data_IF_542724540986
#
_entry.id   IF_542724540986
#
_cell.length_a   1.000
_cell.length_b   1.000
_cell.length_c   1.000
_cell.angle_alpha   90.00
_cell.angle_beta   90.00
_cell.angle_gamma   90.00
#
_symmetry.space_group_name_H-M   'P 1'
#
loop_
_entity.id
_entity.type
_entity.pdbx_description
1 polymer ?
#
# COMPACT_ATOMS: atom_id res chain seq x y z
N UNK A 1 57.00 -12.24 8.73
CA UNK A 1 57.57 -13.09 7.75
C UNK A 1 56.70 -15.03 8.27
N UNK A 2 56.61 -15.19 7.07
CA UNK A 2 55.71 -16.27 7.78
C UNK A 2 54.35 -16.49 6.96
N UNK A 3 54.35 -16.70 5.78
CA UNK A 3 52.85 -17.17 4.53
C UNK A 3 53.11 -18.51 4.72
N UNK A 4 51.47 -19.10 4.64
CA UNK A 4 51.59 -20.67 4.62
C UNK A 4 50.53 -20.91 3.98
N UNK A 5 50.49 -20.96 2.22
CA UNK A 5 50.21 -21.46 1.56
C UNK A 5 49.05 -22.82 1.64
N UNK A 6 47.96 -22.78 1.40
CA UNK A 6 47.47 -24.72 1.28
C UNK A 6 47.20 -24.34 -0.08
N UNK A 7 47.73 -25.33 -0.23
CA UNK A 7 47.31 -26.00 -2.00
C UNK A 7 45.88 -26.32 -2.26
N UNK A 8 45.55 -25.73 -3.52
CA UNK A 8 44.31 -26.79 -4.32
C UNK A 8 45.06 -27.88 -5.28
N UNK A 9 43.99 -28.76 -4.81
CA UNK A 9 43.71 -30.41 -5.66
C UNK A 9 42.89 -30.61 -6.71
N UNK A 10 43.25 -30.41 -8.02
CA UNK A 10 42.13 -30.38 -8.72
C UNK A 10 41.79 -31.66 -9.13
N UNK A 11 40.50 -32.71 -8.74
CA UNK A 11 39.89 -33.52 -8.87
C UNK A 11 39.48 -32.97 -9.95
N UNK A 12 39.44 -34.17 -11.23
CA UNK A 12 39.13 -34.25 -12.82
C UNK A 12 37.63 -35.24 -12.32
N UNK A 13 36.37 -35.25 -12.41
CA UNK A 13 35.58 -36.32 -13.31
C UNK A 13 34.66 -35.71 -14.41
N UNK A 14 35.49 -36.96 -15.33
CA UNK A 14 34.92 -36.98 -16.98
C UNK A 14 33.93 -38.15 -16.92
N UNK A 15 32.43 -37.53 -17.36
CA UNK A 15 31.00 -38.24 -17.76
C UNK A 15 29.94 -38.26 -18.13
N UNK A 16 29.91 -38.45 -19.94
CA UNK A 16 29.26 -37.72 -20.09
C UNK A 16 28.17 -39.22 -20.21
N UNK A 17 26.86 -38.20 -20.65
CA UNK A 17 25.95 -39.19 -21.13
C UNK A 17 24.85 -38.11 -22.03
N UNK A 18 25.29 -38.34 -23.49
CA UNK A 18 24.18 -37.50 -24.06
C UNK A 18 22.55 -38.11 -24.44
N UNK A 19 21.99 -37.80 -24.10
CA UNK A 19 20.49 -38.69 -24.77
C UNK A 19 19.71 -37.49 -25.41
N UNK A 20 19.29 -37.98 -26.47
CA UNK A 20 18.50 -37.57 -27.97
C UNK A 20 17.59 -36.88 -27.48
N UNK A 21 17.19 -35.68 -28.74
CA UNK A 21 16.23 -34.95 -29.53
C UNK A 21 15.53 -36.02 -29.54
N UNK A 22 13.99 -35.79 -29.16
CA UNK A 22 12.08 -36.47 -29.90
C UNK A 22 11.87 -34.88 -29.58
N UNK A 23 11.38 -34.98 -31.59
CA UNK A 23 10.69 -33.95 -32.27
C UNK A 23 9.65 -34.13 -32.30
N UNK A 24 8.37 -33.47 -31.23
CA UNK A 24 7.29 -33.42 -31.52
C UNK A 24 6.06 -32.27 -32.40
N UNK A 25 6.43 -32.35 -33.72
CA UNK A 25 6.05 -31.29 -34.36
C UNK A 25 4.34 -31.37 -34.41
N UNK A 26 3.91 -30.80 -33.15
CA UNK A 26 2.09 -30.56 -33.62
C UNK A 26 2.35 -28.92 -34.19
N UNK A 27 1.89 -28.52 -35.29
CA UNK A 27 1.64 -27.18 -35.77
C UNK A 27 -0.32 -27.10 -36.11
N UNK A 28 -0.25 -25.66 -35.56
CA UNK A 28 -1.75 -25.30 -34.95
C UNK A 28 -2.82 -25.45 -36.81
N UNK A 29 -3.18 -26.30 -37.38
CA UNK A 29 -4.19 -26.24 -38.54
C UNK A 29 -4.80 -24.75 -38.55
N UNK A 30 -4.44 -24.31 -39.53
CA UNK A 30 -5.15 -22.83 -40.48
C UNK A 30 -6.33 -22.95 -40.60
N UNK A 31 -7.62 -22.64 -39.89
CA UNK A 31 -8.67 -22.37 -40.90
C UNK A 31 -8.60 -21.78 -41.67
N UNK A 32 -8.84 -22.16 -43.20
CA UNK A 32 -9.27 -21.08 -44.43
C UNK A 32 -10.50 -20.69 -44.67
N UNK A 33 -10.40 -19.57 -44.54
CA UNK A 33 -11.50 -18.48 -44.92
C UNK A 33 -12.17 -19.00 -46.49
N UNK A 34 -13.64 -19.24 -46.43
CA UNK A 34 -14.22 -18.61 -47.35
C UNK A 34 -14.07 -18.16 -48.31
N UNK A 35 -14.71 -18.01 -49.55
CA UNK A 35 -14.21 -16.58 -50.43
C UNK A 35 -15.50 -15.25 -50.72
N UNK A 36 -15.46 -14.23 -50.47
CA UNK A 36 -16.03 -12.83 -50.37
C UNK A 36 -17.41 -13.44 -51.74
N UNK A 37 -18.25 -12.87 -51.26
CA UNK A 37 -19.38 -12.79 -52.58
C UNK A 37 -20.18 -11.24 -52.44
N UNK A 38 -20.03 -10.65 -52.84
CA UNK A 38 -20.32 -9.33 -53.14
C UNK A 38 -22.37 -9.48 -53.33
N UNK A 39 -22.57 -8.49 -52.50
CA UNK A 39 -24.19 -8.29 -52.23
C UNK A 39 -24.51 -7.15 -51.71
N UNK A 40 -24.00 -5.42 -52.26
CA UNK A 40 -24.66 -4.51 -52.22
C UNK A 40 -26.18 -4.19 -51.99
N UNK A 41 -26.25 -4.08 -50.42
CA UNK A 41 -28.05 -3.28 -50.24
C UNK A 41 -27.92 -2.26 -49.21
N UNK A 42 -27.48 -1.04 -49.40
CA UNK A 42 -27.00 0.49 -48.55
C UNK A 42 -28.50 0.30 -47.98
N UNK A 43 -28.74 -0.15 -47.12
CA UNK A 43 -29.56 0.58 -45.98
C UNK A 43 -28.89 1.70 -44.93
N UNK A 44 -29.40 2.86 -45.16
CA UNK A 44 -28.84 3.99 -44.59
C UNK A 44 -29.34 3.83 -42.71
N UNK A 45 -28.82 2.94 -42.09
CA UNK A 45 -28.34 2.89 -40.74
C UNK A 45 -28.03 4.15 -40.47
N UNK A 46 -28.76 5.23 -39.75
CA UNK A 46 -28.20 6.18 -38.95
C UNK A 46 -27.70 6.06 -38.40
N UNK A 47 -25.90 6.19 -37.96
CA UNK A 47 -25.40 5.82 -37.03
C UNK A 47 -25.76 6.40 -35.67
N UNK A 48 -26.62 6.32 -34.81
CA UNK A 48 -26.86 6.53 -33.54
C UNK A 48 -25.07 6.44 -32.80
N UNK A 49 -24.56 7.26 -32.76
CA UNK A 49 -23.26 7.21 -31.48
C UNK A 49 -23.99 6.53 -30.73
N UNK A 50 -23.22 5.03 -30.19
CA UNK A 50 -23.51 4.67 -28.69
C UNK A 50 -22.98 5.72 -27.95
N UNK A 51 -24.29 5.92 -26.51
CA UNK A 51 -24.66 6.81 -25.67
C UNK A 51 -23.21 6.78 -25.22
N UNK A 52 -22.93 7.97 -25.03
CA UNK A 52 -21.70 8.93 -23.86
C UNK A 52 -21.49 8.03 -22.53
N UNK A 53 -20.41 6.50 -22.75
CA UNK A 53 -20.92 5.79 -21.53
C UNK A 53 -20.76 6.76 -20.19
N UNK A 54 -21.70 6.76 -19.24
CA UNK A 54 -21.23 7.43 -18.05
C UNK A 54 -20.32 7.19 -17.29
N UNK A 55 -19.44 8.29 -17.22
CA UNK A 55 -18.17 8.05 -15.99
C UNK A 55 -19.01 7.27 -15.29
N UNK A 56 -17.87 6.18 -14.68
CA UNK A 56 -17.91 5.57 -13.71
C UNK A 56 -18.33 6.41 -12.20
N UNK A 57 -19.06 6.19 -11.40
CA UNK A 57 -19.25 6.55 -10.04
C UNK A 57 -17.97 6.99 -9.30
N UNK A 58 -17.49 7.49 -8.17
CA UNK A 58 -16.18 8.21 -7.45
C UNK A 58 -15.71 6.77 -7.00
N UNK A 59 -14.62 6.71 -7.14
CA UNK A 59 -14.26 5.85 -5.40
C UNK A 59 -14.65 5.97 -4.30
N UNK A 60 -14.95 5.06 -3.17
CA UNK A 60 -14.84 5.88 -1.49
C UNK A 60 -13.38 5.58 -0.99
N UNK A 61 -12.60 5.03 -1.35
CA UNK A 61 -11.18 4.90 -1.02
C UNK A 61 -10.28 4.37 -1.96
N UNK A 62 -9.29 5.06 -2.75
CA UNK A 62 -8.36 4.85 -3.15
C UNK A 62 -7.01 4.82 -2.22
N UNK A 63 -6.16 3.81 -3.02
CA UNK A 63 -4.64 3.64 -2.72
C UNK A 63 -3.67 3.88 -3.39
N UNK A 64 -2.21 4.23 -3.29
CA UNK A 64 -1.51 3.92 -4.77
C UNK A 64 -0.32 3.20 -4.05
N UNK A 65 0.71 2.54 -4.55
CA UNK A 65 1.58 1.95 -4.25
C UNK A 65 1.75 0.54 -4.52
N UNK A 66 2.41 -0.11 -5.81
CA UNK A 66 2.46 -1.84 -5.70
C UNK A 66 3.68 -1.75 -6.41
N UNK A 67 4.17 -2.69 -4.97
CA UNK A 67 5.49 -3.68 -5.24
C UNK A 67 5.20 -4.88 -5.21
N UNK A 68 5.87 -5.44 -5.49
CA UNK A 68 6.51 -6.71 -4.88
C UNK A 68 7.55 -7.20 -4.16
N UNK A 69 7.05 -8.03 -2.79
CA UNK A 69 8.13 -7.67 -1.96
C UNK A 69 8.47 -9.49 -1.86
N UNK A 70 9.75 -9.48 -1.52
CA UNK A 70 10.41 -11.26 -1.11
C UNK A 70 10.88 -11.02 0.23
N UNK A 71 10.15 -11.40 0.80
CA UNK A 71 10.56 -11.65 2.47
C UNK A 71 10.88 -12.27 2.52
N UNK A 72 12.11 -12.13 3.79
CA UNK A 72 12.70 -12.92 4.08
C UNK A 72 13.08 -13.04 6.01
N UNK A 73 12.14 -14.16 6.78
CA UNK A 73 12.52 -13.34 8.25
C UNK A 73 13.48 -14.18 8.89
N UNK A 74 14.08 -13.44 10.80
CA UNK A 74 14.57 -14.11 11.34
C UNK A 74 14.89 -15.47 11.27
N UNK A 75 14.06 -16.11 11.14
CA UNK A 75 14.37 -17.80 11.58
C UNK A 75 14.85 -18.49 9.79
N UNK A 76 15.10 -17.69 8.83
CA UNK A 76 16.01 -17.66 7.42
C UNK A 76 14.46 -18.29 6.66
N UNK A 77 13.44 -18.18 7.12
CA UNK A 77 12.08 -19.03 5.79
C UNK A 77 11.97 -17.56 5.34
N UNK A 78 12.01 -17.80 3.91
CA UNK A 78 11.39 -16.83 2.75
C UNK A 78 10.17 -16.76 2.41
N UNK A 79 9.06 -15.91 1.98
CA UNK A 79 8.21 -16.09 1.07
C UNK A 79 8.60 -15.02 -0.05
N UNK A 80 8.33 -15.75 -1.44
CA UNK A 80 8.61 -14.71 -2.35
C UNK A 80 7.65 -14.13 -3.49
N UNK A 81 7.56 -12.96 -3.98
CA UNK A 81 6.80 -12.55 -4.85
C UNK A 81 5.76 -12.31 -4.05
N UNK A 82 5.43 -11.98 -2.83
CA UNK A 82 4.08 -11.60 -1.96
C UNK A 82 3.90 -9.82 -2.34
N UNK A 83 2.47 -9.91 -2.95
CA UNK A 83 1.99 -8.40 -3.13
C UNK A 83 1.87 -7.25 -1.73
N UNK A 84 2.67 -6.55 -2.29
CA UNK A 84 2.84 -5.41 -1.27
C UNK A 84 2.59 -4.17 -2.07
N UNK A 85 3.62 -3.47 -0.92
CA UNK A 85 3.58 -1.33 -1.82
C UNK A 85 2.60 -0.78 -0.69
N UNK A 86 2.32 -1.36 0.43
CA UNK A 86 1.32 -0.39 1.23
C UNK A 86 -0.43 -0.32 0.95
N UNK A 87 -0.32 -0.04 -0.76
CA UNK A 87 -1.53 -0.06 -1.35
C UNK A 87 -2.47 -1.00 -0.84
N UNK A 88 -2.16 -2.12 -1.24
CA UNK A 88 -3.11 -3.17 -1.12
C UNK A 88 -3.66 -3.48 0.09
N UNK A 89 -2.86 -3.08 1.23
CA UNK A 89 -2.82 -3.75 2.80
C UNK A 89 -3.79 -2.51 3.24
N UNK A 90 -3.96 -1.43 3.12
CA UNK A 90 -4.40 -0.01 2.99
C UNK A 90 -5.99 -0.19 2.35
N UNK A 91 -6.24 -0.76 1.21
CA UNK A 91 -7.39 -1.07 0.74
C UNK A 91 -8.15 -2.13 1.38
N UNK A 92 -7.52 -3.28 2.00
CA UNK A 92 -7.82 -4.71 3.19
C UNK A 92 -8.29 -3.79 4.05
N UNK A 93 -7.84 -3.14 4.86
CA UNK A 93 -7.84 -2.41 6.10
C UNK A 93 -9.35 -1.64 5.70
N UNK A 94 -9.25 -0.66 4.50
CA UNK A 94 -10.55 -0.27 4.19
C UNK A 94 -11.68 -0.85 3.98
N UNK A 95 -11.64 -1.78 3.39
CA UNK A 95 -12.67 -3.06 2.99
C UNK A 95 -13.06 -3.79 4.27
N UNK A 96 -12.48 -3.66 5.77
CA UNK A 96 -12.53 -4.39 6.89
C UNK A 96 -13.14 -2.99 7.71
N UNK A 97 -13.32 -2.06 7.26
CA UNK A 97 -14.24 -1.10 8.10
C UNK A 97 -15.78 -0.98 7.34
N UNK A 98 -16.39 -2.35 8.38
CA UNK A 98 -17.92 -2.56 8.26
C UNK A 98 -18.63 -1.06 7.83
N UNK A 99 -19.31 -1.31 6.69
CA UNK A 99 -20.86 -0.67 6.04
C UNK A 99 -21.23 -1.88 5.25
N UNK A 100 -22.50 -1.01 4.96
CA UNK A 100 -23.41 -1.96 3.86
C UNK A 100 -24.16 -0.45 3.13
N UNK A 101 -23.98 -0.16 1.77
CA UNK A 101 -23.39 -1.45 0.78
C UNK A 101 -21.92 -1.29 1.28
N UNK A 102 -21.18 -1.92 0.53
CA UNK A 102 -19.42 -1.74 0.43
C UNK A 102 -19.21 -0.89 0.11
N UNK A 103 -17.86 -0.81 0.33
CA UNK A 103 -17.02 0.61 -0.07
C UNK A 103 -16.44 0.08 -1.13
N UNK A 104 -16.40 0.95 -2.42
CA UNK A 104 -15.59 1.03 -3.61
C UNK A 104 -14.75 1.08 -3.70
N UNK A 105 -13.08 0.10 -3.96
CA UNK A 105 -11.90 0.46 -3.26
C UNK A 105 -11.06 1.02 -4.85
N UNK A 106 -9.82 1.11 -4.91
CA UNK A 106 -9.15 1.31 -6.32
C UNK A 106 -7.88 1.78 -5.63
N UNK A 107 -6.85 1.04 -6.49
CA UNK A 107 -5.34 1.18 -6.74
C UNK A 107 -4.98 2.07 -7.45
N UNK A 108 -4.02 2.51 -7.56
CA UNK A 108 -3.14 3.70 -8.38
C UNK A 108 -1.64 3.54 -8.80
N UNK A 109 -1.47 2.43 -9.29
CA UNK A 109 0.02 2.42 -9.45
C UNK A 109 0.75 2.05 -10.70
N UNK A 110 1.99 2.23 -11.10
CA UNK A 110 3.33 1.63 -11.53
C UNK A 110 3.41 0.38 -11.55
N UNK A 111 3.06 -0.19 -13.14
CA UNK A 111 3.87 -1.57 -12.95
C UNK A 111 4.72 -1.86 -13.87
N UNK A 112 5.47 -3.10 -13.52
CA UNK A 112 5.81 -3.44 -14.94
C UNK A 112 5.48 -3.72 -16.38
N UNK A 113 6.11 -3.37 -17.23
CA UNK A 113 5.67 -3.78 -18.83
C UNK A 113 5.20 -5.14 -19.32
N UNK A 114 4.70 -5.92 -20.15
CA UNK A 114 4.96 -6.76 -20.97
C UNK A 114 4.63 -8.34 -20.09
N UNK A 115 3.98 -7.92 -18.80
CA UNK A 115 3.50 -8.85 -18.24
C UNK A 115 4.34 -9.27 -16.69
N UNK A 116 5.46 -7.95 -16.52
CA UNK A 116 6.20 -8.33 -15.67
C UNK A 116 5.73 -8.60 -14.28
N UNK A 117 4.51 -7.98 -14.31
CA UNK A 117 3.97 -8.25 -12.76
C UNK A 117 2.98 -9.17 -12.51
N UNK A 118 3.59 -9.84 -11.20
CA UNK A 118 3.08 -11.37 -10.79
C UNK A 118 1.98 -11.70 -11.05
N UNK A 119 0.81 -12.14 -11.65
CA UNK A 119 -0.22 -12.55 -12.31
C UNK A 119 -1.24 -12.29 -11.37
N UNK A 120 -0.91 -13.22 -9.98
CA UNK A 120 -1.48 -13.49 -8.76
C UNK A 120 -1.18 -12.18 -7.96
N UNK A 121 -0.70 -11.38 -7.74
CA UNK A 121 -0.62 -10.01 -7.40
C UNK A 121 -1.72 -9.15 -7.80
N UNK A 122 -1.88 -9.57 -9.33
CA UNK A 122 -2.88 -8.14 -9.86
C UNK A 122 -4.51 -9.35 -9.14
N UNK A 123 -4.79 -10.66 -9.35
CA UNK A 123 -5.48 -11.46 -9.32
C UNK A 123 -6.24 -11.80 -7.40
N UNK A 124 -5.07 -11.79 -6.77
CA UNK A 124 -5.76 -11.33 -5.48
C UNK A 124 -6.84 -9.57 -5.40
N UNK A 125 -6.29 -8.54 -6.14
CA UNK A 125 -7.01 -7.82 -6.19
C UNK A 125 -8.15 -7.23 -6.86
N UNK A 126 -8.18 -7.73 -8.02
CA UNK A 126 -9.72 -8.04 -8.77
C UNK A 126 -10.23 -8.87 -7.39
N UNK A 127 -10.07 -10.26 -7.38
CA UNK A 127 -10.60 -11.34 -6.75
C UNK A 127 -11.75 -10.40 -5.21
N UNK A 128 -10.63 -9.49 -4.80
CA UNK A 128 -11.32 -8.58 -3.62
C UNK A 128 -12.07 -7.45 -4.26
N UNK A 129 -12.62 -7.36 -5.55
CA UNK A 129 -13.20 -6.29 -5.62
C UNK A 129 -12.40 -5.03 -5.99
N UNK A 130 -11.37 -4.90 -6.01
CA UNK A 130 -10.80 -3.18 -5.96
C UNK A 130 -10.51 -3.23 -7.29
N UNK A 131 -10.82 -1.98 -7.83
CA UNK A 131 -10.77 -1.02 -9.26
C UNK A 131 -9.04 -1.09 -9.50
N UNK A 132 -8.89 -1.95 -10.35
CA UNK A 132 -7.05 -2.14 -10.95
C UNK A 132 -7.16 -1.32 -12.31
N UNK A 133 -7.94 -0.16 -12.73
CA UNK A 133 -7.38 0.12 -13.64
C UNK A 133 -6.62 1.21 -13.74
N UNK A 134 -6.79 1.43 -12.29
CA UNK A 134 -5.02 2.38 -11.77
C UNK A 134 -4.28 1.94 -12.21
N UNK A 135 -4.03 0.41 -12.39
CA UNK A 135 -2.62 0.34 -12.42
C UNK A 135 -2.11 0.23 -14.11
N UNK A 136 -1.00 0.99 -14.15
CA UNK A 136 -0.16 1.69 -15.34
C UNK A 136 0.94 0.45 -15.74
N UNK A 137 0.86 0.25 -17.06
CA UNK A 137 2.02 -0.26 -17.54
C UNK A 137 3.48 0.40 -17.78
N UNK A 138 4.23 0.64 -17.02
CA UNK A 138 5.42 1.04 -17.63
C UNK A 138 6.54 0.55 -18.10
N UNK A 139 6.49 0.08 -19.70
CA UNK A 139 7.36 -0.39 -20.62
C UNK A 139 8.95 -0.31 -20.17
N UNK A 140 9.66 0.52 -19.47
CA UNK A 140 11.19 0.58 -19.45
C UNK A 140 11.40 0.39 -18.29
N UNK A 141 10.39 0.02 -17.57
CA UNK A 141 10.70 -0.43 -15.80
C UNK A 141 10.43 -1.85 -15.37
N UNK A 142 11.01 -2.36 -14.40
CA UNK A 142 10.38 -3.77 -14.08
C UNK A 142 9.06 -2.78 -13.14
N UNK A 143 8.22 -4.20 -12.45
CA UNK A 143 7.21 -3.74 -11.45
C UNK A 143 8.40 -3.76 -9.83
N UNK A 144 8.31 -2.78 -9.38
CA UNK A 144 8.77 -2.27 -8.20
C UNK A 144 8.81 -3.21 -7.05
N UNK A 145 9.74 -4.20 -6.74
CA UNK A 145 10.91 -5.40 -6.01
C UNK A 145 11.30 -4.92 -4.94
N UNK A 146 11.10 -5.30 -3.91
CA UNK A 146 12.10 -5.17 -2.74
C UNK A 146 11.46 -6.68 -1.93
N UNK A 147 13.37 -7.17 -1.26
CA UNK A 147 13.77 -7.70 -0.11
C UNK A 147 12.92 -6.77 0.41
N UNK A 148 12.12 -7.28 1.77
CA UNK A 148 11.80 -7.36 3.26
C UNK A 148 12.74 -8.28 3.66
N UNK A 149 13.60 -7.68 4.89
CA UNK A 149 14.52 -8.42 5.73
C UNK A 149 13.89 -8.08 6.99
N UNK A 150 13.23 -8.56 7.73
CA UNK A 150 12.78 -8.90 9.13
C UNK A 150 13.73 -9.61 10.03
N UNK A 151 14.19 -9.17 11.22
CA UNK A 151 15.30 -9.28 12.31
C UNK A 151 14.52 -9.79 13.13
N UNK A 152 14.60 -10.46 14.12
CA UNK A 152 14.34 -11.14 15.50
C UNK A 152 14.19 -10.39 15.97
N UNK A 153 13.95 -8.69 16.42
CA UNK A 153 13.67 -8.15 17.46
C UNK A 153 12.51 -6.89 16.60
N UNK A 154 12.23 -8.07 15.29
CA UNK A 154 11.30 -7.08 14.17
C UNK A 154 11.50 -5.36 13.42
N UNK A 155 12.97 -5.58 13.36
CA UNK A 155 13.26 -4.55 12.83
C UNK A 155 12.92 -4.90 11.02
N UNK A 156 12.64 -3.95 10.38
CA UNK A 156 12.48 -4.51 8.94
C UNK A 156 13.55 -3.16 8.05
N UNK A 157 14.33 -4.07 7.13
CA UNK A 157 15.21 -3.44 6.10
C UNK A 157 14.37 -4.00 4.91
N UNK A 158 14.19 -2.68 4.49
CA UNK A 158 14.08 -2.70 2.93
C UNK A 158 15.24 -2.60 1.77
N UNK A 159 15.51 -3.89 0.87
CA UNK A 159 16.61 -3.35 -0.31
C UNK A 159 15.78 -3.62 -1.56
N UNK A 160 15.68 -2.39 -2.38
CA UNK A 160 15.01 -2.15 -3.61
C UNK A 160 15.87 -3.25 -4.56
N UNK A 161 15.29 -4.29 -5.08
CA UNK A 161 15.79 -4.99 -6.31
C UNK A 161 15.61 -4.37 -7.26
N UNK A 162 16.05 -2.89 -7.41
CA UNK A 162 16.45 -2.05 -8.52
C UNK A 162 17.47 -1.68 -9.13
N UNK A 163 17.91 -1.27 -10.32
CA UNK A 163 19.14 -0.51 -10.19
C UNK A 163 19.04 0.57 -9.14
N UNK A 164 20.40 1.43 -8.94
CA UNK A 164 20.51 2.46 -8.45
C UNK A 164 20.07 4.08 -9.15
N UNK A 165 20.10 3.87 -10.44
CA UNK A 165 19.69 4.76 -11.24
C UNK A 165 18.26 5.12 -11.40
N UNK A 166 17.72 3.92 -11.57
CA UNK A 166 16.22 3.98 -11.81
C UNK A 166 15.53 3.88 -10.34
N UNK A 167 16.36 4.37 -8.80
CA UNK A 167 15.68 4.52 -7.40
C UNK A 167 15.00 5.59 -7.19
N UNK A 168 14.89 6.80 -8.51
CA UNK A 168 15.24 8.11 -8.35
C UNK A 168 13.99 8.23 -8.44
N UNK A 169 13.31 9.27 -9.15
CA UNK A 169 12.07 10.00 -9.80
C UNK A 169 10.94 8.70 -10.40
N UNK A 170 11.77 7.60 -11.65
CA UNK A 170 11.31 6.88 -12.49
C UNK A 170 10.25 5.85 -11.06
N UNK A 171 11.17 5.42 -10.09
CA UNK A 171 10.30 4.77 -8.76
C UNK A 171 9.06 5.42 -8.15
N UNK A 172 9.51 7.02 -7.91
CA UNK A 172 8.19 7.43 -7.19
C UNK A 172 6.86 7.60 -8.13
N UNK A 173 7.79 7.93 -9.68
CA UNK A 173 6.57 7.77 -10.66
C UNK A 173 5.50 6.40 -10.54
N UNK A 174 6.09 5.50 -10.37
CA UNK A 174 5.32 4.00 -10.17
C UNK A 174 4.66 3.92 -9.10
N UNK A 175 5.29 4.44 -7.50
CA UNK A 175 4.55 4.12 -6.65
C UNK A 175 4.00 5.21 -6.18
N UNK A 176 3.70 6.38 -6.68
CA UNK A 176 2.99 7.47 -6.59
C UNK A 176 2.91 8.57 -7.87
N UNK A 177 1.85 7.71 -8.87
CA UNK A 177 1.70 8.33 -9.88
C UNK A 177 0.97 9.63 -9.89
N UNK A 178 1.43 10.72 -10.88
CA UNK A 178 0.52 11.82 -11.64
C UNK A 178 -0.60 11.95 -11.16
N UNK A 179 -1.92 12.76 -10.56
CA UNK A 179 -3.07 12.77 -10.31
C UNK A 179 -3.86 12.90 -11.84
N UNK A 180 -2.75 13.86 -12.95
CA UNK A 180 -3.58 13.41 -14.29
C UNK A 180 -3.47 12.25 -14.81
N UNK A 181 -3.10 11.27 -14.59
CA UNK A 181 -2.72 10.18 -15.21
C UNK A 181 -4.03 9.14 -14.74
N UNK A 182 -4.33 9.32 -13.63
CA UNK A 182 -5.50 8.81 -12.81
C UNK A 182 -6.70 8.71 -13.79
N UNK A 183 -7.06 7.53 -13.48
CA UNK A 183 -8.74 7.32 -13.93
C UNK A 183 -9.92 8.13 -13.17
N UNK A 184 -10.57 8.55 -14.16
CA UNK A 184 -12.07 9.63 -13.53
C UNK A 184 -12.68 8.97 -12.19
N UNK A 185 -12.53 8.18 -11.95
CA UNK A 185 -13.51 7.63 -10.83
C UNK A 185 -12.70 7.74 -9.66
N UNK A 186 -11.27 7.25 -9.74
CA UNK A 186 -10.26 7.24 -9.50
C UNK A 186 -9.79 8.69 -8.68
N UNK A 187 -9.55 9.44 -9.52
CA UNK A 187 -9.03 10.96 -9.70
C UNK A 187 -10.17 11.85 -8.64
N UNK A 188 -11.77 10.90 -8.27
CA UNK A 188 -12.54 11.65 -7.77
C UNK A 188 -12.80 11.12 -6.78
N UNK A 189 -12.23 10.45 -6.52
CA UNK A 189 -12.44 9.71 -4.99
C UNK A 189 -12.30 10.12 -3.47
N UNK A 190 -13.70 9.94 -2.88
CA UNK A 190 -13.90 10.20 -1.77
C UNK A 190 -12.53 10.52 -0.36
N UNK A 191 -11.76 9.46 -0.62
CA UNK A 191 -11.09 9.25 0.46
C UNK A 191 -9.73 9.01 -0.31
N UNK A 192 -8.66 8.89 -0.03
CA UNK A 192 -7.16 8.83 -0.60
C UNK A 192 -6.20 8.83 0.68
N UNK A 193 -5.45 7.47 0.86
CA UNK A 193 -4.36 7.14 1.88
C UNK A 193 -3.06 6.56 0.86
N UNK A 194 -1.90 6.89 1.23
CA UNK A 194 -0.65 6.86 0.92
C UNK A 194 0.18 6.89 1.60
N UNK A 195 1.38 6.43 1.21
CA UNK A 195 2.97 6.72 1.27
C UNK A 195 3.66 7.45 0.72
N UNK A 196 4.57 9.17 1.98
CA UNK A 196 5.07 9.55 1.55
C UNK A 196 6.85 9.50 1.65
N UNK A 197 7.87 10.01 1.12
CA UNK A 197 9.09 9.81 1.39
C UNK A 197 9.36 11.00 2.48
N UNK A 198 9.84 11.00 3.45
CA UNK A 198 9.80 12.18 4.50
C UNK A 198 11.16 13.02 3.79
N UNK A 199 12.01 13.09 3.39
CA UNK A 199 13.13 13.42 2.35
C UNK A 199 12.41 13.93 0.73
N UNK A 200 11.23 13.48 0.36
CA UNK A 200 10.30 14.30 -0.80
C UNK A 200 8.83 13.76 -0.20
N UNK A 201 8.70 15.04 0.36
CA UNK A 201 6.84 15.09 1.31
C UNK A 201 6.40 15.97 -0.44
N UNK A 202 6.18 15.22 -1.12
CA UNK A 202 4.96 15.51 -2.38
C UNK A 202 3.57 16.06 -1.96
N UNK A 203 3.34 17.12 -2.04
CA UNK A 203 2.06 17.42 -1.24
C UNK A 203 1.36 17.70 -2.57
N UNK A 204 1.76 18.13 -4.14
CA UNK A 204 1.26 18.21 -4.98
C UNK A 204 -0.43 17.14 -5.77
N UNK A 205 -0.11 15.87 -4.53
CA UNK A 205 -0.92 14.94 -4.90
C UNK A 205 -2.13 14.99 -4.08
N UNK A 206 -1.85 15.42 -2.59
CA UNK A 206 -2.61 15.73 -1.77
C UNK A 206 -3.60 17.39 -2.42
N UNK A 207 -3.07 18.19 -2.94
CA UNK A 207 -3.27 19.28 -3.42
C UNK A 207 -4.44 18.96 -4.49
N UNK A 208 -3.91 18.06 -5.44
CA UNK A 208 -4.52 17.65 -6.97
C UNK A 208 -5.99 17.15 -6.54
N UNK A 209 -5.72 16.12 -5.29
CA UNK A 209 -6.82 15.45 -4.80
C UNK A 209 -8.01 16.34 -4.42
N UNK A 210 -7.56 17.14 -3.15
CA UNK A 210 -8.64 17.86 -2.50
C UNK A 210 -8.92 19.00 -3.35
N UNK A 211 -8.52 20.04 -4.39
CA UNK A 211 -8.91 20.39 -6.13
C UNK A 211 -10.08 19.57 -6.62
N UNK A 212 -9.88 18.35 -6.73
CA UNK A 212 -10.52 17.60 -7.25
C UNK A 212 -12.03 17.08 -6.49
N UNK A 213 -12.40 17.89 -5.62
CA UNK A 213 -13.51 17.38 -4.59
C UNK A 213 -12.79 16.20 -3.40
N UNK A 214 -11.77 15.60 -3.36
CA UNK A 214 -11.81 14.59 -2.23
C UNK A 214 -12.16 15.07 -0.89
N UNK A 215 -12.91 14.81 -0.25
CA UNK A 215 -13.18 15.01 1.20
C UNK A 215 -12.57 14.70 1.97
N UNK A 216 -11.04 13.27 2.32
CA UNK A 216 -10.25 13.58 2.65
C UNK A 216 -8.80 12.60 2.49
N UNK A 217 -8.07 12.99 2.60
CA UNK A 217 -6.58 12.72 2.28
C UNK A 217 -6.00 12.31 3.64
N UNK A 218 -4.87 11.26 3.98
CA UNK A 218 -4.59 10.51 4.69
C UNK A 218 -2.87 10.03 4.00
N UNK A 219 -1.82 10.53 4.96
CA UNK A 219 -0.63 10.25 4.42
C UNK A 219 0.32 9.62 5.87
N UNK A 220 1.06 8.36 4.95
CA UNK A 220 2.27 8.22 6.52
C UNK A 220 3.78 7.72 6.02
N UNK A 221 4.52 8.23 6.60
CA UNK A 221 6.17 8.68 6.26
C UNK A 221 6.23 6.89 5.87
N UNK A 222 6.18 6.27 4.66
CA UNK A 222 6.81 4.65 4.87
C UNK A 222 8.34 4.26 4.84
N UNK A 223 9.07 5.37 5.57
CA UNK A 223 10.42 5.18 5.84
C UNK A 223 10.49 6.39 7.08
N UNK A 224 11.66 6.29 7.91
CA UNK A 224 12.59 6.67 8.67
C UNK A 224 13.24 7.96 8.12
N UNK A 225 12.90 9.01 8.31
CA UNK A 225 13.90 10.13 7.99
C UNK A 225 15.27 10.03 7.93
N UNK A 226 16.55 9.94 7.01
CA UNK A 226 17.84 10.14 6.91
C UNK A 226 18.48 11.21 8.20
N UNK A 227 17.86 12.03 8.21
CA UNK A 227 18.12 13.66 8.77
C UNK A 227 16.81 14.24 9.35
N UNK A 228 17.15 14.47 10.31
CA UNK A 228 15.70 15.32 11.29
C UNK A 228 15.73 16.58 10.21
N UNK A 229 14.45 16.88 10.07
CA UNK A 229 13.39 17.48 9.39
C UNK A 229 13.49 18.98 9.85
N UNK A 230 13.74 19.87 9.00
CA UNK A 230 13.87 21.43 8.92
C UNK A 230 12.20 21.93 9.76
N UNK A 231 11.91 23.15 10.47
CA UNK A 231 10.40 23.75 11.01
C UNK A 231 9.59 23.48 9.74
N UNK A 232 9.87 24.10 8.23
CA UNK A 232 9.55 24.01 6.97
C UNK A 232 9.52 23.13 6.01
N UNK A 233 9.94 22.10 6.68
CA UNK A 233 9.95 20.57 5.86
C UNK A 233 8.84 19.76 6.54
N UNK A 234 8.81 19.99 7.97
CA UNK A 234 8.04 19.45 8.57
C UNK A 234 6.50 19.98 8.65
N UNK A 235 6.85 21.19 8.78
CA UNK A 235 5.35 21.87 8.08
C UNK A 235 5.05 21.27 7.00
N UNK A 236 5.48 21.47 6.19
CA UNK A 236 5.27 21.10 4.22
C UNK A 236 4.35 19.59 4.38
N UNK A 237 5.03 18.69 5.08
CA UNK A 237 4.63 17.19 5.30
C UNK A 237 3.48 16.99 6.25
N UNK A 238 3.42 17.49 7.63
CA UNK A 238 2.23 16.93 8.09
C UNK A 238 1.50 18.28 7.65
N UNK A 239 1.38 19.07 7.38
CA UNK A 239 0.06 20.25 6.76
C UNK A 239 -0.48 19.81 5.41
N UNK A 240 0.40 18.23 4.63
CA UNK A 240 0.28 18.16 3.43
C UNK A 240 -1.25 17.47 3.08
N UNK A 241 -1.84 16.69 4.23
CA UNK A 241 -3.17 15.86 4.18
C UNK A 241 -3.81 16.26 5.67
N UNK A 242 -5.21 16.04 5.37
CA UNK A 242 -6.08 16.02 6.43
C UNK A 242 -5.45 14.79 7.85
N UNK A 243 -5.24 14.08 7.62
CA UNK A 243 -4.35 13.00 8.68
C UNK A 243 -3.14 12.52 8.04
N UNK A 244 -2.12 12.98 9.11
CA UNK A 244 -0.82 12.52 9.28
C UNK A 244 -0.30 11.50 10.31
N UNK A 245 -0.19 9.98 9.48
CA UNK A 245 -0.20 8.63 10.40
C UNK A 245 0.98 8.22 10.49
N UNK A 246 2.36 8.72 11.01
CA UNK A 246 3.47 7.98 11.51
C UNK A 246 3.42 6.82 12.46
N UNK A 247 4.39 5.81 12.54
CA UNK A 247 4.49 4.99 13.44
C UNK A 247 5.45 5.96 14.21
N UNK A 248 5.70 5.13 15.58
CA UNK A 248 6.29 5.80 16.60
C UNK A 248 8.07 5.91 16.02
N UNK A 249 8.64 5.39 15.33
CA UNK A 249 9.74 5.24 14.86
C UNK A 249 9.91 6.21 13.80
N UNK A 250 9.40 6.46 12.83
CA UNK A 250 9.02 7.17 11.93
C UNK A 250 8.87 8.99 12.70
N UNK A 251 8.08 9.11 13.15
CA UNK A 251 7.70 10.21 13.82
C UNK A 251 8.95 10.56 14.88
N UNK A 252 9.43 9.70 15.80
CA UNK A 252 11.16 10.44 16.12
C UNK A 252 11.89 10.74 15.21
N UNK A 253 12.00 10.04 14.15
CA UNK A 253 13.31 10.42 13.35
C UNK A 253 13.18 11.76 12.54
N UNK A 254 12.14 12.42 12.80
CA UNK A 254 11.56 14.08 12.12
C UNK A 254 12.06 15.05 12.75
N UNK A 255 12.40 14.24 14.44
CA UNK A 255 13.05 15.90 15.13
C UNK A 255 14.36 14.96 15.38
N UNK A 256 15.27 16.37 16.25
CA UNK A 256 16.50 16.23 16.44
C UNK A 256 16.46 15.55 17.54
N UNK A 257 15.99 15.32 18.67
CA UNK A 257 15.58 15.31 19.87
C UNK A 257 14.29 14.23 20.31
N UNK A 258 13.78 13.32 18.80
CA UNK A 258 13.06 12.58 18.85
C UNK A 258 12.66 11.87 19.49
N UNK A 259 14.18 10.91 19.82
CA UNK A 259 14.19 9.46 21.01
C UNK A 259 13.81 10.00 22.47
N UNK A 260 14.37 11.32 22.96
CA UNK A 260 13.90 11.99 24.05
C UNK A 260 11.88 12.07 24.24
N UNK A 261 11.23 12.06 23.13
CA UNK A 261 10.29 12.62 23.64
C UNK A 261 8.90 11.59 23.85
N UNK A 262 8.38 11.71 24.95
CA UNK A 262 7.18 10.77 25.10
C UNK A 262 6.12 10.68 23.40
N UNK A 263 5.17 9.65 23.37
CA UNK A 263 4.14 9.57 22.44
C UNK A 263 3.47 10.54 22.39
N UNK A 264 2.63 11.45 23.74
CA UNK A 264 2.18 12.70 23.77
C UNK A 264 2.95 13.68 23.16
N UNK A 265 3.86 13.77 23.24
CA UNK A 265 4.88 15.20 23.03
C UNK A 265 5.38 15.24 21.49
N UNK A 266 5.27 13.58 20.92
CA UNK A 266 5.43 13.42 19.50
C UNK A 266 4.12 13.80 18.81
N UNK A 267 3.18 13.63 19.41
CA UNK A 267 1.61 13.57 19.10
C UNK A 267 1.49 15.49 18.87
N UNK A 268 1.77 16.16 20.02
CA UNK A 268 2.15 17.60 20.63
C UNK A 268 2.48 18.28 18.98
N UNK A 269 3.29 17.73 18.53
CA UNK A 269 4.75 18.43 18.12
C UNK A 269 4.09 18.35 16.52
N UNK A 270 4.11 17.28 16.29
CA UNK A 270 3.32 16.97 14.81
C UNK A 270 1.61 17.61 14.71
N UNK A 271 1.08 17.96 15.54
CA UNK A 271 -0.04 18.90 15.61
C UNK A 271 0.48 20.13 15.45
N UNK A 272 1.09 20.72 15.79
CA UNK A 272 1.78 21.95 15.85
C UNK A 272 2.78 22.15 14.93
N UNK A 273 2.85 21.44 14.18
CA UNK A 273 3.40 21.06 12.39
C UNK A 273 2.56 21.82 11.88
N UNK A 274 1.43 21.13 11.83
CA UNK A 274 0.05 21.70 11.17
C UNK A 274 -1.00 20.13 10.54
N UNK A 275 -0.62 19.14 11.05
CA UNK A 275 -1.54 18.12 10.61
C UNK A 275 -2.82 18.26 11.76
N UNK A 276 -4.26 18.40 10.26
CA UNK A 276 -5.08 18.40 11.28
C UNK A 276 -5.65 17.26 12.39
N UNK A 277 -5.40 15.96 12.24
CA UNK A 277 -5.45 14.73 12.63
C UNK A 277 -4.05 14.34 12.68
N UNK A 278 -3.18 14.24 13.84
CA UNK A 278 -2.20 13.10 14.25
C UNK A 278 -2.31 11.84 14.51
N UNK A 279 -2.21 10.63 13.55
CA UNK A 279 -2.35 9.48 14.18
C UNK A 279 -1.19 8.61 14.11
N UNK A 280 -0.41 8.75 15.67
CA UNK A 280 0.09 7.69 15.78
C UNK A 280 0.10 6.30 16.12
N UNK A 281 1.05 5.40 15.17
CA UNK A 281 1.08 3.92 15.92
C UNK A 281 2.03 3.21 16.27
N UNK A 282 2.15 2.74 17.45
CA UNK A 282 3.28 2.45 18.39
C UNK A 282 3.09 0.65 18.61
N UNK A 283 2.65 0.11 17.34
CA UNK A 283 3.29 -1.36 17.61
C UNK A 283 2.11 -2.02 18.29
N UNK A 284 3.03 -2.87 19.29
CA UNK A 284 2.35 -3.77 20.65
C UNK A 284 1.81 -2.58 21.67
N UNK A 285 2.11 -1.52 21.50
CA UNK A 285 1.42 -0.23 22.43
C UNK A 285 0.05 0.20 21.70
N UNK A 286 -0.33 -0.28 20.75
CA UNK A 286 -1.27 -0.06 19.82
C UNK A 286 -1.17 1.59 19.07
N UNK A 287 -2.40 2.41 19.16
CA UNK A 287 -2.11 3.33 18.15
C UNK A 287 -3.02 4.71 19.50
N UNK A 288 -2.64 6.34 19.43
CA UNK A 288 -3.08 7.46 19.45
C UNK A 288 -3.83 8.15 18.30
N UNK A 289 -4.79 8.92 18.75
CA UNK A 289 -5.03 9.55 17.56
C UNK A 289 -5.45 11.31 18.42
N UNK A 290 -4.97 12.42 17.36
CA UNK A 290 -5.42 13.52 18.02
C UNK A 290 -5.94 14.37 17.02
N UNK A 291 -6.93 14.84 17.41
CA UNK A 291 -7.76 15.90 16.21
C UNK A 291 -7.55 17.51 16.79
N UNK A 292 -6.52 18.33 16.12
CA UNK A 292 -6.00 19.87 16.22
C UNK A 292 -7.67 20.63 16.29
N UNK A 293 -8.27 20.28 15.49
CA UNK A 293 -9.49 21.19 15.21
C UNK A 293 -10.82 21.18 16.46
N UNK A 294 -10.75 20.08 16.95
CA UNK A 294 -11.24 19.47 18.36
C UNK A 294 -11.14 19.32 19.52
N UNK A 295 -9.40 19.67 19.58
CA UNK A 295 -8.75 19.56 21.15
C UNK A 295 -9.30 18.02 21.36
N UNK A 296 -9.34 17.03 20.57
CA UNK A 296 -9.75 16.15 21.43
C UNK A 296 -8.71 14.69 20.85
N UNK A 297 -8.45 14.21 21.99
CA UNK A 297 -7.23 12.98 21.78
C UNK A 297 -7.59 11.70 22.31
N UNK A 298 -7.61 10.35 21.55
CA UNK A 298 -7.68 9.08 22.35
C UNK A 298 -6.78 8.03 21.46
N UNK A 299 -6.28 7.30 22.91
CA UNK A 299 -5.30 5.71 22.50
C UNK A 299 -6.11 4.86 23.17
N UNK A 300 -5.64 3.85 21.79
CA UNK A 300 -6.80 2.63 21.94
C UNK A 300 -5.39 1.26 21.68
N UNK A 301 -5.07 0.45 22.57
CA UNK A 301 -4.49 -0.81 22.74
C UNK A 301 -4.14 -1.52 21.53
N UNK A 302 -3.12 -2.23 21.54
CA UNK A 302 -3.30 -3.43 20.15
C UNK A 302 -4.71 -4.37 21.25
N UNK A 303 -5.07 -5.08 19.72
CA UNK A 303 -5.94 -5.90 19.83
C UNK A 303 -5.72 -7.33 18.97
N UNK A 304 -4.56 -7.73 18.43
CA UNK A 304 -3.53 -8.45 18.16
C UNK A 304 -3.28 -9.49 18.89
N UNK A 305 -4.02 -10.62 18.39
CA UNK A 305 -4.28 -12.25 18.97
C UNK A 305 -2.85 -12.96 18.62
N UNK A 306 -2.39 -12.93 17.43
CA UNK A 306 -1.26 -13.66 16.84
C UNK A 306 -0.42 -12.60 16.03
N UNK A 307 0.86 -13.05 15.90
CA UNK A 307 1.66 -11.80 15.08
C UNK A 307 2.52 -12.76 14.65
N UNK A 308 2.41 -13.09 12.92
CA UNK A 308 2.95 -14.19 12.13
C UNK A 308 4.30 -12.83 11.28
N UNK A 309 3.58 -12.08 10.63
CA UNK A 309 3.99 -10.82 10.20
C UNK A 309 3.30 -9.70 10.41
N UNK A 310 4.41 -8.41 10.40
CA UNK A 310 4.35 -7.26 10.77
C UNK A 310 4.04 -6.51 9.33
N UNK A 311 4.21 -7.04 8.11
CA UNK A 311 4.64 -6.46 7.33
C UNK A 311 3.31 -5.90 6.75
N UNK A 312 2.72 -4.29 6.67
CA UNK A 312 1.97 -3.99 5.95
C UNK A 312 0.12 -3.86 7.13
N UNK A 313 0.54 -4.29 8.30
CA UNK A 313 -0.82 -3.96 9.10
C UNK A 313 -0.85 -2.51 9.68
N UNK A 314 -0.18 -1.83 9.07
CA UNK A 314 0.04 -0.37 10.26
C UNK A 314 -0.46 0.60 8.48
N UNK A 315 -0.48 -0.14 7.30
CA UNK A 315 -1.34 0.13 6.05
C UNK A 315 -2.74 0.05 6.43
N UNK A 316 -3.10 -1.20 6.68
CA UNK A 316 -4.42 -1.76 7.02
C UNK A 316 -5.19 -0.67 8.01
N UNK A 317 -4.35 -0.62 8.87
CA UNK A 317 -4.92 0.39 10.38
C UNK A 317 -5.18 1.85 9.21
N UNK A 318 -3.70 2.47 8.69
CA UNK A 318 -4.25 3.46 7.91
C UNK A 318 -5.75 3.58 7.55
N UNK A 319 -5.91 2.85 6.26
CA UNK A 319 -7.07 2.30 5.35
C UNK A 319 -8.36 2.49 6.19
N UNK A 320 -8.32 1.81 7.16
CA UNK A 320 -9.73 1.53 7.68
C UNK A 320 -10.17 2.70 9.18
N UNK A 321 -8.80 3.53 9.36
CA UNK A 321 -8.70 4.92 10.04
C UNK A 321 -9.53 5.76 8.92
N UNK A 322 -8.98 6.00 7.68
CA UNK A 322 -9.14 7.15 6.72
C UNK A 322 -10.39 7.01 6.21
N UNK A 323 -11.05 5.55 6.07
CA UNK A 323 -11.97 5.36 5.82
C UNK A 323 -13.41 5.74 6.62
N UNK A 324 -12.96 5.09 7.85
CA UNK A 324 -13.97 5.73 9.12
C UNK A 324 -14.33 7.08 8.97
N UNK A 325 -13.06 7.89 9.33
CA UNK A 325 -13.37 9.08 9.43
C UNK A 325 -13.60 10.34 7.89
N UNK A 326 -13.37 9.38 6.81
CA UNK A 326 -13.84 9.88 5.38
C UNK A 326 -15.49 10.38 5.98
N UNK A 327 -16.14 9.39 6.04
CA UNK A 327 -17.71 8.81 6.35
C UNK A 327 -18.32 9.53 7.54
N UNK A 328 -17.35 10.77 8.39
CA UNK A 328 -17.56 11.53 9.42
C UNK A 328 -17.47 10.62 10.73
N UNK A 329 -17.07 9.77 10.69
CA UNK A 329 -16.88 8.70 11.93
C UNK A 329 -15.77 9.57 12.52
N UNK A 330 -15.71 9.70 14.15
CA UNK A 330 -14.94 10.21 15.08
C UNK A 330 -13.18 9.62 14.98
N UNK A 331 -12.35 10.46 15.65
CA UNK A 331 -11.01 9.81 15.49
C UNK A 331 -10.80 8.46 16.67
N UNK A 332 -12.09 8.55 17.56
CA UNK A 332 -11.79 6.84 18.67
C UNK A 332 -12.38 5.74 17.73
N UNK A 333 -13.62 5.74 16.49
CA UNK A 333 -13.70 5.10 16.07
C UNK A 333 -12.95 4.39 15.07
N UNK A 334 -12.22 5.44 14.38
CA UNK A 334 -11.59 5.41 13.58
C UNK A 334 -9.99 4.27 14.27
N UNK A 335 -9.89 4.85 15.22
CA UNK A 335 -8.76 3.93 16.02
C UNK A 335 -9.25 2.58 16.34
N UNK A 336 -10.23 1.98 16.65
CA UNK A 336 -10.87 0.85 16.58
C UNK A 336 -11.22 0.09 15.48
N UNK A 337 -11.36 0.28 14.50
CA UNK A 337 -11.47 -0.02 13.37
C UNK A 337 -9.82 -0.03 12.68
N UNK A 338 -9.29 0.96 13.00
CA UNK A 338 -7.80 0.69 12.48
C UNK A 338 -7.01 -0.34 13.16
N UNK A 339 -7.31 -0.65 14.43
CA UNK A 339 -6.47 -1.53 15.31
C UNK A 339 -7.03 -2.89 15.36
N UNK A 340 -8.21 -2.86 14.72
CA UNK A 340 -9.33 -4.51 14.34
C UNK A 340 -8.09 -4.70 12.79
N UNK A 341 -8.50 -3.82 11.70
CA UNK A 341 -7.48 -4.43 10.35
C UNK A 341 -6.47 -4.50 10.67
N UNK A 342 -5.65 -3.74 11.46
CA UNK A 342 -4.22 -4.21 12.00
C UNK A 342 -4.10 -5.73 12.22
N UNK A 343 -4.84 -5.78 13.21
CA UNK A 343 -5.35 -7.30 14.28
C UNK A 343 -4.67 -8.04 13.22
N UNK A 344 -6.10 -8.20 11.76
CA UNK A 344 -5.97 -9.13 11.19
C UNK A 344 -5.34 -9.35 10.20
N UNK A 345 -4.42 -8.11 9.52
CA UNK A 345 -3.37 -8.46 8.81
C UNK A 345 -2.11 -9.17 9.19
N UNK A 346 -1.74 -8.79 10.52
CA UNK A 346 -1.17 -9.50 11.71
C UNK A 346 -0.62 -11.10 11.78
N UNK A 347 -1.58 -11.76 11.28
CA UNK A 347 -2.06 -13.28 11.45
C UNK A 347 -1.75 -13.58 10.11
N UNK A 348 -1.25 -13.03 9.05
CA UNK A 348 -0.66 -13.20 7.65
C UNK A 348 0.26 -12.96 7.43
N UNK A 349 1.11 -13.46 6.15
CA UNK A 349 2.06 -13.23 5.30
C UNK A 349 1.49 -11.85 4.39
N UNK A 350 1.95 -11.32 4.33
CA UNK A 350 1.88 -9.85 3.53
C UNK A 350 -0.12 -10.19 3.52
N UNK A 351 -0.78 -9.62 2.29
CA UNK A 351 -1.89 -9.45 2.61
C UNK A 351 -2.88 -10.68 2.88
N UNK A 352 -4.14 -10.58 3.32
CA UNK A 352 -4.43 -11.75 3.60
C UNK A 352 -5.05 -12.60 2.40
N UNK A 353 -4.96 -14.06 2.73
CA UNK A 353 -5.69 -14.86 1.41
C UNK A 353 -7.24 -14.64 0.98
N UNK A 354 -8.19 -14.48 2.31
CA UNK A 354 -9.64 -14.35 2.46
C UNK A 354 -9.91 -13.28 2.03
N UNK A 355 -11.50 -13.08 1.44
CA UNK A 355 -11.98 -12.07 1.14
C UNK A 355 -12.32 -11.39 2.41
N UNK A 356 -12.93 -9.93 1.88
CA UNK A 356 -13.48 -8.84 3.47
C UNK A 356 -14.61 -9.34 4.10
N UNK A 357 -15.74 -10.27 3.51
CA UNK A 357 -16.64 -11.04 4.35
C UNK A 357 -16.23 -11.96 5.03
N UNK A 358 -15.09 -12.73 4.74
CA UNK A 358 -14.49 -13.58 5.75
C UNK A 358 -13.87 -13.23 7.14
N UNK A 359 -13.49 -12.17 6.79
CA UNK A 359 -12.67 -11.46 8.09
C UNK A 359 -13.84 -10.75 8.67
N UNK A 360 -15.14 -10.47 8.40
CA UNK A 360 -15.97 -9.28 8.65
C UNK A 360 -16.42 -9.47 10.05
N UNK A 361 -16.63 -10.81 10.58
CA UNK A 361 -17.38 -10.64 12.04
C UNK A 361 -15.92 -10.71 12.69
N UNK A 362 -14.84 -11.08 13.08
CA UNK A 362 -13.41 -11.45 13.52
C UNK A 362 -13.60 -9.44 13.42
N UNK A 363 -12.89 -9.15 12.57
CA UNK A 363 -12.85 -7.80 12.62
C UNK A 363 -13.88 -6.86 13.25
N UNK A 364 -14.90 -7.00 13.54
CA UNK A 364 -16.21 -6.49 14.66
C UNK A 364 -15.89 -6.94 15.59
N UNK A 365 -15.44 -7.75 16.03
CA UNK A 365 -15.14 -8.54 17.58
C UNK A 365 -14.10 -7.73 17.47
N UNK A 366 -13.06 -7.70 17.21
CA UNK A 366 -11.96 -7.10 17.23
C UNK A 366 -11.99 -5.62 17.72
N UNK A 367 -12.90 -5.03 16.59
CA UNK A 367 -13.07 -3.63 16.64
C UNK A 367 -13.93 -2.99 18.10
N UNK A 368 -14.58 -3.90 18.41
CA UNK A 368 -16.22 -3.75 19.82
C UNK A 368 -15.07 -4.00 20.67
N UNK A 369 -14.15 -5.18 20.93
CA UNK A 369 -13.34 -4.94 21.77
C UNK A 369 -11.93 -3.97 22.47
N UNK A 370 -11.49 -3.49 20.88
CA UNK A 370 -10.86 -1.98 20.65
C UNK A 370 -11.72 -0.81 20.97
N UNK A 371 -12.49 -0.66 20.69
CA UNK A 371 -13.74 0.45 21.25
C UNK A 371 -13.61 0.82 22.92
N UNK A 372 -13.87 -1.18 23.35
CA UNK A 372 -14.00 -0.41 24.55
C UNK A 372 -13.15 -0.36 25.42
N UNK A 373 -11.53 -0.54 24.90
CA UNK A 373 -10.51 -0.37 25.42
C UNK A 373 -9.68 1.01 25.25
N UNK A 374 -10.25 1.89 24.34
CA UNK A 374 -10.19 3.26 23.94
C UNK A 374 -10.09 4.05 25.29
N UNK A 375 -9.03 5.00 25.18
CA UNK A 375 -9.18 6.29 26.46
C UNK A 375 -9.09 7.00 26.06
N UNK A 376 -9.66 8.42 26.43
CA UNK A 376 -9.06 9.67 26.16
C UNK A 376 -7.98 10.01 26.52
N UNK A 377 -7.45 11.05 25.98
CA UNK A 377 -6.48 11.91 26.89
C UNK A 377 -6.49 13.44 25.93
N UNK A 378 -5.47 14.01 27.25
CA UNK A 378 -5.68 15.64 26.92
C UNK A 378 -3.32 15.97 26.29
N UNK A 379 -3.43 16.68 25.62
CA UNK A 379 -2.32 16.88 25.06
C UNK A 379 -1.56 17.53 26.10
#
# INVERSE_FOLDING_TARGET
>A
DGVGTVHTERGAWSGGVRRRMASASTGPSRLAHPPHRHGRRAVARASAQPPARASPPPLDVVSTTLIVDDLVFHDGTTRMAVLGGGGPQTLFGAGLARRSPPLTLGLVAGIGGDGDCPRECVEWLVDHGVDVRGLTPTPRMPTPRAWQITERDGRRTQVWRLDERRRGDELHAMLRPAHSSWPENAAAARCAHFGVDPSRPDVSLCAALRANGCGLTSVEPFTVARVPLSGSELRALCGAADVFSPNEREARSLFVDGDRLSPTELVRRLADAGADVVCLRRGESGAMAYDAGRDEGYECPSVATSVVDETGCGNAFCGAFAAALSRGEGIAEGLALGSAAASVVLEHVGVPPGGFEEYREEAERRAAAARAATVAFSL
#
